data_IF_281303357594
#
_entry.id   IF_281303357594
#
_cell.length_a   1.000
_cell.length_b   1.000
_cell.length_c   1.000
_cell.angle_alpha   90.00
_cell.angle_beta   90.00
_cell.angle_gamma   90.00
#
_symmetry.space_group_name_H-M   'P 1'
#
loop_
_entity.id
_entity.type
_entity.pdbx_description
1 polymer ?
#
# COMPACT_ATOMS: atom_id res chain seq x y z
N UNK A 1 40.25 2.12 21.92
CA UNK A 1 38.73 1.77 22.02
C UNK A 1 37.84 3.06 21.47
N UNK A 2 37.46 2.76 20.16
CA UNK A 2 36.20 3.64 19.26
C UNK A 2 35.06 3.05 18.74
N UNK A 3 34.22 3.02 19.81
CA UNK A 3 32.55 2.79 19.37
C UNK A 3 31.66 3.54 19.81
N UNK A 4 31.16 4.87 18.73
CA UNK A 4 29.92 5.08 19.00
C UNK A 4 29.18 6.29 17.74
N UNK A 5 29.77 6.28 16.44
CA UNK A 5 29.56 6.65 15.42
C UNK A 5 28.62 6.03 14.71
N UNK A 6 28.66 4.85 14.48
CA UNK A 6 27.58 4.08 13.41
C UNK A 6 26.08 4.12 13.39
N UNK A 7 25.61 3.94 14.83
CA UNK A 7 24.46 3.80 14.87
C UNK A 7 23.63 4.73 14.51
N UNK A 8 24.11 6.24 14.57
CA UNK A 8 23.46 7.71 14.52
C UNK A 8 23.14 7.52 12.50
N UNK A 9 23.96 7.14 12.17
CA UNK A 9 24.09 7.02 10.94
C UNK A 9 22.58 5.94 9.90
N UNK A 10 22.90 4.68 10.41
CA UNK A 10 22.01 3.77 9.77
C UNK A 10 20.39 3.93 10.24
N UNK A 11 20.31 4.76 11.61
CA UNK A 11 18.99 5.33 12.32
C UNK A 11 18.68 6.72 11.73
N UNK A 12 19.37 7.02 10.81
CA UNK A 12 18.84 8.64 9.81
C UNK A 12 18.64 7.98 8.56
N UNK A 13 19.58 7.15 7.68
CA UNK A 13 19.16 6.48 6.59
C UNK A 13 17.76 5.51 6.36
N UNK A 14 18.02 5.27 7.56
CA UNK A 14 16.51 4.70 7.92
C UNK A 14 15.33 5.70 8.09
N UNK A 15 15.07 6.38 8.94
CA UNK A 15 14.21 7.75 8.92
C UNK A 15 14.04 8.16 7.68
N UNK A 16 15.18 8.33 6.64
CA UNK A 16 15.01 9.34 5.18
C UNK A 16 14.09 8.19 4.38
N UNK A 17 14.53 7.10 4.44
CA UNK A 17 14.55 6.12 3.62
C UNK A 17 12.73 5.77 3.82
N UNK A 18 12.22 5.72 5.49
CA UNK A 18 10.68 5.72 5.67
C UNK A 18 10.01 7.27 5.94
N UNK A 19 10.48 8.35 5.42
CA UNK A 19 10.24 9.46 4.94
C UNK A 19 9.95 10.78 6.61
N UNK A 20 10.49 9.97 7.82
CA UNK A 20 10.61 10.57 8.96
C UNK A 20 11.23 11.97 8.95
N UNK A 21 10.17 12.95 9.46
CA UNK A 21 10.89 14.37 9.84
C UNK A 21 11.41 14.34 10.96
N UNK A 22 12.29 14.87 10.97
CA UNK A 22 13.11 15.27 12.80
C UNK A 22 12.71 16.53 13.34
N UNK A 23 11.25 16.63 14.09
CA UNK A 23 10.86 17.80 14.36
C UNK A 23 11.58 18.27 15.47
N UNK A 24 11.63 19.75 15.43
CA UNK A 24 12.46 20.40 16.76
C UNK A 24 11.83 20.17 17.84
N UNK A 25 12.13 20.24 19.02
CA UNK A 25 11.50 20.29 20.59
C UNK A 25 10.49 21.77 21.19
N UNK A 26 9.79 21.89 20.23
CA UNK A 26 8.86 22.82 20.89
C UNK A 26 7.55 22.27 20.30
N UNK A 27 6.77 22.36 21.61
CA UNK A 27 5.53 21.95 21.84
C UNK A 27 4.36 22.71 22.14
N UNK A 28 3.26 23.13 21.48
CA UNK A 28 2.09 23.75 22.17
C UNK A 28 1.81 22.57 22.98
N UNK A 29 0.59 23.13 23.79
CA UNK A 29 -0.29 21.98 24.63
C UNK A 29 -0.79 20.86 23.73
N UNK A 30 -0.71 19.50 24.05
CA UNK A 30 -1.67 18.22 24.01
C UNK A 30 -2.72 18.48 23.46
N UNK A 31 -3.27 18.57 21.82
CA UNK A 31 -4.71 18.90 21.42
C UNK A 31 -5.26 17.59 21.63
N UNK A 32 -5.95 17.54 22.98
CA UNK A 32 -7.49 16.27 23.26
C UNK A 32 -7.93 16.20 21.89
N UNK A 33 -8.02 14.94 21.41
CA UNK A 33 -8.91 14.93 20.65
C UNK A 33 -9.91 14.01 21.06
N UNK A 34 -11.47 14.99 21.10
CA UNK A 34 -12.39 14.10 21.61
C UNK A 34 -12.72 13.53 20.32
N UNK A 35 -13.38 11.90 20.26
CA UNK A 35 -13.90 11.46 19.55
C UNK A 35 -15.45 11.24 19.71
N UNK A 36 -15.99 12.03 18.98
CA UNK A 36 -17.52 11.73 18.90
C UNK A 36 -18.44 10.10 18.44
N UNK A 37 -19.45 9.60 19.05
CA UNK A 37 -20.47 8.91 18.56
C UNK A 37 -20.69 8.78 16.81
N UNK A 38 -20.60 10.49 16.30
CA UNK A 38 -21.63 10.89 14.87
C UNK A 38 -20.33 9.82 13.92
N UNK A 39 -20.75 9.32 12.62
CA UNK A 39 -20.37 9.03 11.43
C UNK A 39 -19.68 9.92 10.78
N UNK A 40 -18.82 9.50 10.41
CA UNK A 40 -17.58 10.72 9.92
C UNK A 40 -17.99 10.36 7.79
N UNK A 41 -19.15 11.67 7.84
CA UNK A 41 -19.81 10.98 6.40
C UNK A 41 -18.71 11.75 5.05
N UNK A 42 -17.63 12.59 5.54
CA UNK A 42 -16.61 13.16 4.98
C UNK A 42 -16.05 12.62 4.58
N UNK A 43 -14.96 12.04 5.88
CA UNK A 43 -13.95 10.96 5.80
C UNK A 43 -14.28 9.38 4.49
N UNK A 44 -15.42 9.10 4.65
CA UNK A 44 -15.79 7.87 3.48
C UNK A 44 -15.64 8.56 2.19
N UNK A 45 -16.41 9.95 2.03
CA UNK A 45 -16.38 10.17 0.97
C UNK A 45 -15.15 10.07 0.11
N UNK A 46 -14.28 10.93 1.21
CA UNK A 46 -12.80 11.13 0.66
C UNK A 46 -12.29 10.14 0.55
N UNK A 47 -12.51 8.79 1.22
CA UNK A 47 -11.76 7.62 0.99
C UNK A 47 -12.39 7.33 -0.52
N UNK A 48 -13.64 7.09 -0.69
CA UNK A 48 -13.89 6.54 -1.69
C UNK A 48 -13.50 7.26 -3.55
N UNK A 49 -13.58 8.60 -3.22
CA UNK A 49 -13.54 9.39 -4.41
C UNK A 49 -11.70 9.19 -4.14
N UNK A 50 -10.99 9.43 -3.72
CA UNK A 50 -9.87 9.37 -3.42
C UNK A 50 -9.63 8.37 -4.19
N UNK A 51 -9.60 6.65 -3.17
CA UNK A 51 -9.69 5.50 -3.92
C UNK A 51 -9.67 5.25 -5.87
N UNK A 52 -11.41 6.02 -6.21
CA UNK A 52 -11.62 6.28 -7.50
C UNK A 52 -10.86 7.06 -8.48
N UNK A 53 -10.20 8.12 -7.84
CA UNK A 53 -9.32 9.14 -8.99
C UNK A 53 -8.12 8.87 -9.03
N UNK A 54 -7.30 7.57 -7.77
CA UNK A 54 -6.06 6.42 -7.98
C UNK A 54 -6.49 5.94 -9.12
N UNK A 55 -7.61 4.78 -8.97
CA UNK A 55 -7.95 4.07 -10.08
C UNK A 55 -7.42 5.01 -11.40
N UNK A 56 -8.46 5.50 -11.42
CA UNK A 56 -8.76 6.67 -12.62
C UNK A 56 -7.33 6.99 -13.54
N UNK A 57 -6.29 7.62 -12.61
CA UNK A 57 -4.87 7.94 -12.97
C UNK A 57 -4.33 6.85 -13.06
N UNK A 58 -4.02 5.19 -12.69
CA UNK A 58 -3.31 4.40 -12.89
C UNK A 58 -4.05 3.73 -14.01
N UNK A 59 -5.18 3.81 -14.46
CA UNK A 59 -5.60 3.13 -15.24
C UNK A 59 -5.25 4.06 -16.98
N UNK A 60 -4.82 5.51 -16.75
CA UNK A 60 -4.48 6.11 -17.52
C UNK A 60 -2.99 5.74 -17.74
N UNK A 61 -2.45 6.03 -17.10
CA UNK A 61 -0.90 5.21 -16.75
C UNK A 61 -1.25 3.85 -17.57
N UNK A 62 -1.66 2.96 -17.41
CA UNK A 62 -1.66 1.90 -18.34
C UNK A 62 -1.89 1.80 -19.91
N UNK A 63 -2.98 2.88 -19.90
CA UNK A 63 -2.88 3.69 -21.53
C UNK A 63 -1.69 3.91 -22.08
N UNK A 64 -0.94 4.87 -20.96
CA UNK A 64 0.08 5.57 -21.67
C UNK A 64 1.13 4.58 -22.06
N UNK A 65 1.36 3.68 -20.69
CA UNK A 65 1.80 2.56 -21.04
C UNK A 65 2.19 1.60 -22.20
N UNK A 66 0.58 0.97 -22.76
CA UNK A 66 0.52 0.75 -23.53
C UNK A 66 0.82 1.04 -25.05
N UNK A 67 0.41 2.42 -25.15
CA UNK A 67 1.08 3.17 -26.39
C UNK A 67 2.65 3.16 -26.14
N UNK A 68 3.31 3.68 -25.27
CA UNK A 68 4.95 3.43 -25.38
C UNK A 68 5.50 2.48 -25.85
N UNK A 69 4.72 0.90 -25.33
CA UNK A 69 5.16 -0.52 -25.43
C UNK A 69 5.25 -0.66 -27.39
N UNK A 70 3.66 -0.41 -27.79
CA UNK A 70 3.62 -0.56 -28.75
C UNK A 70 3.92 0.57 -29.92
N UNK A 71 4.64 1.54 -29.79
CA UNK A 71 5.48 2.88 -30.62
C UNK A 71 6.70 1.92 -30.46
N UNK A 72 7.37 1.22 -29.29
CA UNK A 72 8.62 0.90 -29.09
C UNK A 72 8.92 -0.15 -30.21
N UNK A 73 8.10 -1.06 -29.95
CA UNK A 73 7.88 -2.28 -30.43
C UNK A 73 7.70 -2.30 -32.41
N UNK A 74 6.99 -1.18 -32.52
CA UNK A 74 6.54 -1.23 -34.04
C UNK A 74 8.06 -0.26 -34.29
N UNK A 75 9.19 0.17 -33.55
CA UNK A 75 10.41 0.67 -33.94
C UNK A 75 11.55 -0.26 -34.35
N UNK A 76 11.26 -1.48 -35.67
CA UNK A 76 12.58 -2.12 -35.59
C UNK A 76 13.85 -1.81 -35.66
N UNK A 77 14.32 0.16 -35.08
CA UNK A 77 15.72 0.33 -35.07
C UNK A 77 15.93 -0.46 -33.27
N UNK A 78 15.37 -0.47 -32.62
CA UNK A 78 14.85 -0.63 -31.04
C UNK A 78 15.13 -2.06 -31.26
N UNK A 79 15.77 -2.52 -29.35
CA UNK A 79 16.08 -4.34 -29.18
C UNK A 79 14.77 -3.71 -28.77
N UNK A 80 13.99 -5.72 -29.47
CA UNK A 80 13.17 -6.00 -29.08
C UNK A 80 12.71 -6.74 -27.06
N UNK A 81 13.49 -6.20 -26.32
CA UNK A 81 13.62 -6.55 -24.93
C UNK A 81 13.58 -5.56 -24.27
N UNK A 82 13.57 -3.88 -24.88
CA UNK A 82 13.26 -2.65 -24.62
C UNK A 82 11.78 -2.75 -23.86
N UNK A 83 11.01 -3.05 -24.89
CA UNK A 83 9.44 -3.09 -24.16
C UNK A 83 9.09 -3.81 -23.45
N UNK A 84 9.84 -4.71 -23.12
CA UNK A 84 9.51 -5.74 -21.91
C UNK A 84 10.49 -4.86 -20.47
N UNK A 85 11.58 -4.31 -20.89
CA UNK A 85 11.92 -3.76 -19.52
C UNK A 85 11.51 -2.50 -19.00
N UNK A 86 11.02 -1.87 -20.07
CA UNK A 86 10.11 -0.76 -19.44
C UNK A 86 8.70 -1.09 -19.04
N UNK A 87 8.33 -1.90 -18.84
CA UNK A 87 6.91 -2.92 -18.84
C UNK A 87 7.65 -3.15 -17.35
N UNK A 88 8.64 -3.93 -16.89
CA UNK A 88 9.12 -4.56 -15.93
C UNK A 88 9.20 -3.71 -14.72
N UNK A 89 10.22 -1.93 -15.25
CA UNK A 89 10.45 -0.83 -14.28
C UNK A 89 8.79 -0.13 -14.09
N UNK A 90 8.14 -0.10 -14.88
CA UNK A 90 6.69 -0.04 -14.64
C UNK A 90 6.09 -0.53 -13.47
N UNK A 91 6.25 -2.03 -13.68
CA UNK A 91 4.81 -2.67 -12.62
C UNK A 91 6.29 -2.49 -11.44
N UNK A 92 7.26 -2.37 -11.51
CA UNK A 92 8.15 -2.00 -9.95
C UNK A 92 7.92 -1.01 -9.13
N UNK A 93 7.96 0.23 -10.25
CA UNK A 93 6.98 1.32 -9.69
C UNK A 93 6.00 1.38 -9.18
N UNK A 94 4.75 0.89 -9.49
CA UNK A 94 3.48 0.00 -8.99
C UNK A 94 3.99 -0.86 -8.15
N UNK A 95 4.80 -1.78 -8.07
CA UNK A 95 4.39 -2.51 -6.82
C UNK A 95 5.25 -2.13 -5.42
N UNK A 96 6.19 -1.00 -5.83
CA UNK A 96 7.52 -0.41 -4.42
C UNK A 96 6.03 1.10 -4.11
N UNK A 97 5.71 1.52 -5.34
CA UNK A 97 5.07 3.10 -4.74
C UNK A 97 3.73 3.22 -5.61
N UNK A 98 2.25 2.59 -5.71
CA UNK A 98 1.45 2.82 -6.10
C UNK A 98 1.19 4.38 -5.29
N UNK A 99 1.23 4.79 -4.28
CA UNK A 99 1.07 5.92 -3.61
C UNK A 99 1.37 7.09 -4.06
N UNK A 100 2.50 7.12 -5.57
CA UNK A 100 2.59 8.12 -5.84
C UNK A 100 1.63 8.48 -6.46
N UNK A 101 0.32 7.84 -6.94
CA UNK A 101 -0.67 8.11 -7.90
C UNK A 101 -1.53 8.45 -7.36
N UNK A 102 -1.52 8.28 -5.85
CA UNK A 102 -2.91 8.34 -4.29
C UNK A 102 -2.45 9.83 -4.22
N UNK A 103 -3.97 10.65 -3.66
CA UNK A 103 -3.99 11.63 -3.34
C UNK A 103 -4.37 12.18 -1.88
N UNK A 104 -4.22 11.33 -1.16
CA UNK A 104 -4.20 10.68 -0.11
C UNK A 104 -2.75 11.16 0.69
N UNK A 105 -3.08 12.10 1.86
CA UNK A 105 -1.60 12.34 2.36
C UNK A 105 -0.92 11.10 3.23
N UNK A 106 -0.24 10.74 3.14
CA UNK A 106 0.98 9.35 3.41
C UNK A 106 1.21 9.66 4.20
N UNK A 107 2.17 10.98 4.55
CA UNK A 107 3.44 11.16 5.29
C UNK A 107 3.00 10.90 6.99
N UNK A 108 4.01 10.15 7.08
CA UNK A 108 4.02 9.62 8.84
C UNK A 108 5.20 10.51 9.87
N UNK A 109 4.75 10.56 10.78
CA UNK A 109 5.45 11.92 11.98
C UNK A 109 5.87 10.36 12.78
N UNK A 110 7.16 10.95 13.18
CA UNK A 110 7.83 9.98 13.97
C UNK A 110 6.83 9.98 15.70
N UNK A 111 6.17 10.47 16.19
CA UNK A 111 5.29 10.53 17.11
C UNK A 111 4.07 9.90 17.15
N UNK A 112 3.79 9.31 15.82
CA UNK A 112 2.48 8.57 15.34
C UNK A 112 2.62 6.72 15.52
N UNK A 113 4.16 6.67 16.22
CA UNK A 113 4.07 5.03 16.61
C UNK A 113 4.21 4.56 17.99
N UNK A 114 3.98 5.35 18.68
CA UNK A 114 4.26 5.15 20.04
C UNK A 114 3.23 4.63 20.92
N UNK A 115 1.94 5.26 20.57
CA UNK A 115 0.53 5.33 21.17
C UNK A 115 -0.25 3.84 20.56
N UNK A 116 0.75 2.70 20.24
CA UNK A 116 -0.28 1.92 19.83
C UNK A 116 0.00 0.93 20.78
N UNK A 117 -0.61 -0.15 21.34
CA UNK A 117 -0.64 -1.24 21.86
C UNK A 117 -0.62 -2.45 21.32
N UNK A 118 0.40 -3.15 20.68
CA UNK A 118 0.76 -4.16 19.88
C UNK A 118 0.68 -6.10 20.61
N UNK A 119 0.02 -6.67 19.70
CA UNK A 119 0.22 -8.20 20.25
C UNK A 119 1.97 -8.89 20.54
N UNK A 120 1.91 -8.77 21.72
CA UNK A 120 3.41 -9.57 21.56
C UNK A 120 3.96 -10.75 20.50
N UNK A 121 3.17 -11.00 19.55
CA UNK A 121 3.45 -11.95 18.69
C UNK A 121 3.51 -10.98 17.22
N UNK A 122 3.37 -9.59 17.10
CA UNK A 122 3.76 -8.82 15.97
C UNK A 122 5.26 -9.25 15.33
N UNK A 123 5.21 -9.15 14.21
CA UNK A 123 6.66 -8.98 13.92
C UNK A 123 7.42 -7.92 14.18
N UNK A 124 8.32 -7.96 14.43
CA UNK A 124 9.87 -7.05 14.40
C UNK A 124 9.25 -6.10 13.20
N UNK A 125 9.83 -4.36 13.15
CA UNK A 125 9.96 -4.01 12.10
C UNK A 125 10.37 -3.58 11.08
N UNK A 126 11.59 -4.62 10.91
CA UNK A 126 12.22 -5.04 9.82
C UNK A 126 11.89 -6.37 8.68
N UNK A 127 11.09 -6.88 9.43
CA UNK A 127 10.27 -8.07 9.13
C UNK A 127 9.16 -7.57 7.67
N UNK A 128 8.52 -6.92 8.73
CA UNK A 128 7.86 -6.22 7.62
C UNK A 128 7.99 -5.59 6.22
N UNK A 129 9.26 -4.97 6.13
CA UNK A 129 10.02 -4.45 5.43
C UNK A 129 10.59 -5.60 4.45
N UNK A 130 10.22 -6.45 4.94
CA UNK A 130 11.48 -7.61 4.44
C UNK A 130 10.42 -7.99 3.07
N UNK A 131 9.02 -9.02 4.12
CA UNK A 131 8.22 -9.03 3.36
C UNK A 131 7.20 -8.45 2.58
N UNK A 132 7.57 -7.23 2.43
CA UNK A 132 6.84 -6.13 1.94
C UNK A 132 7.66 -6.21 0.81
N UNK A 133 9.36 -5.86 0.48
CA UNK A 133 10.01 -6.23 -0.86
C UNK A 133 9.59 -7.20 -1.28
N UNK A 134 9.42 -8.66 -0.77
CA UNK A 134 9.56 -10.10 -1.52
C UNK A 134 8.12 -9.81 -2.13
N UNK A 135 7.18 -9.06 -1.74
CA UNK A 135 5.82 -9.20 -2.26
C UNK A 135 5.43 -8.12 -3.59
N UNK A 136 6.67 -7.42 -3.52
CA UNK A 136 6.78 -6.30 -4.63
C UNK A 136 7.52 -7.10 -5.69
N UNK A 137 8.39 -8.17 -5.35
CA UNK A 137 9.24 -8.69 -6.63
C UNK A 137 8.04 -9.58 -7.14
N UNK A 138 7.27 -10.30 -5.97
CA UNK A 138 6.43 -11.91 -6.46
C UNK A 138 5.44 -11.07 -7.53
N UNK A 139 5.08 -9.76 -7.22
CA UNK A 139 4.05 -8.94 -7.98
C UNK A 139 4.59 -8.66 -9.72
N UNK A 140 5.60 -7.79 -9.39
CA UNK A 140 6.23 -7.10 -10.78
C UNK A 140 6.43 -9.03 -11.90
N UNK A 141 6.46 -10.01 -11.45
CA UNK A 141 7.36 -11.01 -11.86
C UNK A 141 5.62 -12.13 -12.65
N UNK A 142 4.58 -11.80 -11.48
CA UNK A 142 3.61 -12.54 -11.60
C UNK A 142 2.96 -11.83 -12.57
N UNK A 143 2.98 -10.27 -12.50
CA UNK A 143 2.70 -9.04 -13.26
C UNK A 143 3.15 -9.54 -14.70
N UNK A 144 4.48 -9.53 -15.24
CA UNK A 144 5.14 -9.68 -16.67
C UNK A 144 4.62 -10.70 -17.36
N UNK A 145 4.44 -11.93 -16.50
CA UNK A 145 4.02 -13.35 -16.90
C UNK A 145 2.31 -13.29 -17.90
N UNK A 146 1.78 -12.83 -16.57
CA UNK A 146 0.09 -12.12 -17.06
C UNK A 146 0.14 -11.50 -18.49
N UNK A 147 0.78 -10.20 -18.60
CA UNK A 147 0.87 -9.12 -19.60
C UNK A 147 1.31 -9.69 -20.68
N UNK A 148 2.37 -11.05 -20.86
CA UNK A 148 3.19 -11.83 -22.20
C UNK A 148 1.91 -12.29 -22.71
N UNK A 149 1.16 -13.61 -21.36
CA UNK A 149 0.19 -14.09 -22.03
C UNK A 149 -0.85 -13.03 -22.64
N UNK A 150 -1.36 -12.22 -22.21
CA UNK A 150 -2.32 -11.23 -22.51
C UNK A 150 -1.81 -10.30 -23.90
N UNK A 151 -0.98 -10.97 -25.17
CA UNK A 151 -0.25 -10.45 -26.11
C UNK A 151 -0.06 -8.85 -25.44
N UNK A 152 0.62 -8.47 -24.49
CA UNK A 152 1.26 -7.26 -24.29
C UNK A 152 0.32 -5.96 -23.65
N UNK A 153 -1.04 -6.69 -23.69
CA UNK A 153 -2.49 -5.22 -22.97
C UNK A 153 -2.31 -5.43 -21.69
N UNK A 154 -2.27 -3.91 -21.92
CA UNK A 154 -2.09 -3.43 -20.19
C UNK A 154 -3.87 -3.64 -19.69
N UNK A 155 -4.52 -2.76 -20.53
CA UNK A 155 -5.71 -2.80 -20.46
C UNK A 155 -7.35 -3.96 -20.35
N UNK A 156 -6.52 -4.99 -19.57
CA UNK A 156 -6.93 -6.31 -19.63
C UNK A 156 -7.54 -6.62 -18.08
N UNK A 157 -8.56 -7.26 -18.11
CA UNK A 157 -9.23 -7.55 -16.78
C UNK A 157 -8.17 -7.82 -14.89
N UNK A 158 -7.63 -9.13 -15.33
CA UNK A 158 -6.42 -9.11 -14.14
C UNK A 158 -5.67 -7.96 -14.14
N UNK A 159 -4.88 -7.54 -15.41
CA UNK A 159 -4.18 -6.25 -14.62
C UNK A 159 -5.03 -5.24 -14.24
N UNK A 160 -5.91 -4.67 -14.59
CA UNK A 160 -7.08 -3.75 -13.77
C UNK A 160 -7.35 -4.08 -12.85
N UNK A 161 -7.63 -5.26 -12.40
CA UNK A 161 -8.00 -5.66 -11.01
C UNK A 161 -6.79 -5.78 -9.93
N UNK A 162 -5.47 -5.68 -10.94
CA UNK A 162 -4.33 -5.87 -10.22
C UNK A 162 -3.74 -4.47 -9.63
N UNK A 163 -3.94 -3.33 -10.37
CA UNK A 163 -4.30 -2.11 -10.14
C UNK A 163 -5.14 -1.44 -9.12
N UNK A 164 -6.45 -1.97 -9.09
CA UNK A 164 -7.42 -1.99 -8.15
C UNK A 164 -7.15 -2.52 -6.60
N UNK A 165 -6.28 -3.52 -6.89
CA UNK A 165 -5.75 -4.20 -5.22
C UNK A 165 -5.13 -3.09 -5.04
N UNK A 166 -4.06 -2.46 -5.87
CA UNK A 166 -2.84 -1.79 -5.07
C UNK A 166 -4.06 -0.19 -4.29
N UNK A 167 -4.85 0.20 -5.02
CA UNK A 167 -5.31 1.57 -4.85
C UNK A 167 -6.35 1.32 -3.28
N UNK A 168 -6.60 0.20 -2.82
CA UNK A 168 -7.74 -0.43 -1.93
C UNK A 168 -6.46 -0.75 -1.13
N UNK A 169 -5.62 -1.56 -1.35
CA UNK A 169 -4.31 -1.24 -0.23
C UNK A 169 -3.52 -0.19 0.16
N UNK A 170 -3.67 0.87 -0.72
CA UNK A 170 -2.89 2.08 -0.16
C UNK A 170 -4.32 3.27 0.52
N UNK A 171 -5.05 3.10 0.05
CA UNK A 171 -6.21 3.61 0.84
C UNK A 171 -6.54 3.19 1.99
N UNK A 172 -6.51 1.79 2.15
CA UNK A 172 -6.19 1.21 4.03
C UNK A 172 -5.28 1.58 4.76
N UNK A 173 -3.83 1.36 4.21
CA UNK A 173 -2.83 2.18 4.71
C UNK A 173 -3.19 3.71 5.73
N UNK A 174 -3.58 4.73 4.86
CA UNK A 174 -4.07 6.32 5.25
C UNK A 174 -5.33 5.92 6.18
N UNK A 175 -6.07 5.31 6.01
CA UNK A 175 -6.62 4.99 7.41
C UNK A 175 -6.50 4.48 8.66
N UNK A 176 -5.58 3.22 8.18
CA UNK A 176 -4.69 2.60 9.68
C UNK A 176 -3.90 3.77 10.14
N UNK A 177 -2.96 3.92 9.19
CA UNK A 177 -1.46 4.19 9.88
C UNK A 177 -1.34 5.74 9.89
N UNK A 178 -2.36 6.57 8.94
CA UNK A 178 -1.98 8.14 8.96
C UNK A 178 -3.14 8.58 9.90
N UNK A 179 -4.28 8.07 9.46
CA UNK A 179 -5.60 8.46 10.73
C UNK A 179 -5.80 7.70 11.83
N UNK A 180 -4.93 6.59 11.97
CA UNK A 180 -5.12 5.90 12.78
C UNK A 180 -6.60 5.15 13.58
N UNK A 181 -7.48 5.00 12.50
CA UNK A 181 -8.73 4.74 12.84
C UNK A 181 -8.80 3.12 12.77
N UNK A 182 -8.50 2.99 13.54
CA UNK A 182 -8.08 1.30 13.82
C UNK A 182 -9.36 0.42 13.70
N UNK A 183 -10.46 0.83 14.01
CA UNK A 183 -11.72 0.04 13.43
C UNK A 183 -12.52 0.55 12.53
N UNK A 184 -12.16 1.21 11.82
CA UNK A 184 -12.07 1.26 10.36
C UNK A 184 -11.89 0.84 9.56
N UNK A 185 -10.56 0.72 10.36
CA UNK A 185 -9.36 0.07 9.38
C UNK A 185 -9.69 -1.58 9.24
N UNK A 186 -10.70 -2.39 10.14
CA UNK A 186 -10.66 -3.36 9.95
C UNK A 186 -11.64 -3.80 8.87
N UNK A 187 -12.36 -3.56 8.88
CA UNK A 187 -13.42 -3.81 7.67
C UNK A 187 -12.75 -3.64 6.30
N UNK A 188 -11.98 -2.18 6.25
CA UNK A 188 -11.04 -2.21 5.13
C UNK A 188 -10.27 -3.15 4.34
N UNK A 189 -9.12 -3.65 5.49
CA UNK A 189 -8.11 -4.33 5.45
C UNK A 189 -9.03 -6.09 4.66
N UNK A 190 -10.02 -6.38 5.07
CA UNK A 190 -10.89 -7.16 4.73
C UNK A 190 -11.07 -7.72 3.15
N UNK A 191 -11.61 -5.90 3.22
CA UNK A 191 -12.55 -6.14 1.97
C UNK A 191 -11.80 -5.56 0.65
N UNK A 192 -10.81 -4.28 1.29
CA UNK A 192 -9.56 -3.91 0.57
C UNK A 192 -8.46 -4.94 -0.08
N UNK A 193 -7.76 -4.80 0.75
CA UNK A 193 -6.66 -5.33 0.41
C UNK A 193 -5.93 -7.39 0.22
N UNK A 194 -6.93 -7.76 1.38
CA UNK A 194 -6.90 -9.20 1.99
C UNK A 194 -7.99 -9.87 0.56
N UNK A 195 -9.11 -9.44 0.05
CA UNK A 195 -9.65 -10.03 -0.52
C UNK A 195 -9.89 -9.36 -2.10
N UNK A 196 -9.11 -8.81 -2.35
CA UNK A 196 -8.75 -8.08 -3.78
C UNK A 196 -6.97 -8.58 -4.09
N UNK A 197 -6.54 -9.25 -3.26
CA UNK A 197 -5.67 -10.11 -3.78
C UNK A 197 -5.31 -11.49 -3.71
N UNK A 198 -6.98 -11.90 -3.47
CA UNK A 198 -7.54 -13.38 -3.49
C UNK A 198 -8.04 -13.60 -5.08
N UNK A 199 -8.72 -12.26 -5.19
CA UNK A 199 -9.14 -12.22 -6.91
C UNK A 199 -8.28 -11.85 -7.56
N UNK A 200 -7.01 -11.51 -7.30
CA UNK A 200 -6.20 -11.28 -8.43
C UNK A 200 -5.31 -12.09 -8.25
N UNK A 201 -5.04 -12.64 -7.59
CA UNK A 201 -4.39 -14.07 -7.82
C UNK A 201 -5.18 -15.58 -8.30
N UNK A 202 -6.62 -15.33 -8.21
CA UNK A 202 -7.49 -16.30 -8.74
C UNK A 202 -7.20 -16.16 -10.56
N UNK A 203 -7.35 -14.55 -10.87
CA UNK A 203 -7.38 -13.95 -12.48
C UNK A 203 -5.97 -14.34 -12.82
N UNK A 204 -4.87 -14.00 -12.17
CA UNK A 204 -3.53 -14.47 -12.77
C UNK A 204 -3.22 -16.34 -12.88
N UNK A 205 -4.01 -17.05 -11.86
CA UNK A 205 -4.02 -18.43 -11.71
C UNK A 205 -4.67 -19.01 -13.03
N UNK A 206 -5.76 -17.80 -13.49
CA UNK A 206 -6.59 -18.09 -14.78
C UNK A 206 -6.20 -18.32 -15.98
N UNK A 207 -4.83 -17.27 -15.95
CA UNK A 207 -4.03 -17.10 -17.32
C UNK A 207 -3.21 -17.63 -17.25
N UNK A 208 -2.07 -17.50 -16.50
CA UNK A 208 -1.09 -18.77 -16.22
C UNK A 208 -0.51 -19.19 -14.48
N UNK A 209 -1.08 -20.64 -14.52
CA UNK A 209 -1.17 -20.74 -13.06
C UNK A 209 0.57 -20.85 -12.27
N UNK A 210 1.53 -20.52 -13.27
CA UNK A 210 2.49 -20.08 -12.47
C UNK A 210 2.42 -18.60 -12.02
N UNK A 211 1.95 -17.84 -12.46
CA UNK A 211 1.62 -16.53 -11.99
C UNK A 211 0.69 -16.26 -10.76
N UNK A 212 -0.02 -17.51 -10.81
CA UNK A 212 -0.81 -17.53 -9.63
C UNK A 212 -0.15 -18.43 -8.57
N UNK A 213 0.71 -18.98 -8.50
CA UNK A 213 1.21 -19.82 -7.62
C UNK A 213 2.25 -18.44 -7.17
N UNK A 214 2.69 -17.51 -7.77
CA UNK A 214 4.37 -16.71 -7.49
C UNK A 214 3.36 -15.79 -6.87
N UNK A 215 2.18 -15.42 -6.95
CA UNK A 215 1.35 -14.52 -6.14
C UNK A 215 1.01 -15.01 -4.85
N UNK A 216 0.45 -16.35 -4.63
CA UNK A 216 0.25 -16.28 -3.88
C UNK A 216 0.37 -16.86 -2.11
N UNK A 217 1.51 -16.87 -2.11
CA UNK A 217 2.28 -16.22 -0.94
C UNK A 217 2.03 -14.90 -0.19
N UNK A 218 1.84 -14.36 -1.16
CA UNK A 218 1.25 -12.45 -0.51
C UNK A 218 0.18 -12.63 0.16
N UNK A 219 -1.41 -13.89 -0.43
CA UNK A 219 -2.12 -14.00 0.24
C UNK A 219 -1.98 -14.63 1.91
N UNK A 220 -1.03 -15.01 1.86
CA UNK A 220 -0.73 -15.55 3.34
C UNK A 220 -0.32 -14.46 4.14
N UNK A 221 1.06 -13.91 3.93
CA UNK A 221 0.59 -12.69 4.17
C UNK A 221 -0.53 -11.30 4.77
N UNK A 222 -1.23 -11.34 3.88
CA UNK A 222 -2.73 -10.56 4.15
C UNK A 222 -3.31 -11.31 4.77
N UNK A 223 -3.40 -12.40 5.27
CA UNK A 223 -4.29 -12.67 6.15
C UNK A 223 -3.25 -12.89 7.99
N UNK A 224 -2.09 -12.95 7.85
CA UNK A 224 -1.74 -12.28 9.35
C UNK A 224 -1.98 -10.93 9.30
N UNK A 225 -1.66 -10.01 8.17
CA UNK A 225 -1.83 -8.43 8.49
C UNK A 225 -3.73 -8.35 8.82
N UNK A 226 -4.80 -8.77 8.24
CA UNK A 226 -5.70 -9.00 8.92
C UNK A 226 -5.52 -9.30 10.59
N UNK A 227 -5.11 -10.16 10.69
CA UNK A 227 -5.32 -10.89 12.14
C UNK A 227 -4.40 -9.61 13.12
N UNK A 228 -3.49 -9.47 12.51
CA UNK A 228 -2.47 -8.10 13.22
C UNK A 228 -3.92 -6.87 13.19
N UNK A 229 -4.19 -6.50 12.42
CA UNK A 229 -5.13 -5.34 12.82
C UNK A 229 -6.09 -5.30 13.47
N UNK A 230 -6.99 -6.67 13.68
CA UNK A 230 -7.70 -7.42 14.51
C UNK A 230 -7.50 -6.92 15.71
N UNK A 231 -5.90 -7.80 16.32
CA UNK A 231 -5.54 -7.62 17.37
C UNK A 231 -5.44 -6.16 17.87
N UNK A 232 -4.85 -5.70 17.01
CA UNK A 232 -4.82 -4.12 17.18
C UNK A 232 -5.42 -3.41 17.67
N UNK A 233 -6.80 -3.32 16.72
CA UNK A 233 -7.84 -2.45 17.32
C UNK A 233 -8.68 -3.31 18.29
N UNK A 234 -8.35 -4.78 18.75
CA UNK A 234 -9.78 -5.30 20.22
C UNK A 234 -8.07 -4.91 21.44
N UNK A 235 -7.08 -4.56 21.49
CA UNK A 235 -6.06 -3.87 22.24
C UNK A 235 -6.18 -2.49 22.30
N UNK A 236 -6.38 -2.02 21.74
CA UNK A 236 -6.42 -0.08 21.90
C UNK A 236 -8.42 0.17 21.62
N UNK A 237 -8.95 -0.38 22.75
CA UNK A 237 -10.31 0.31 22.89
C UNK A 237 -11.64 -0.24 22.25
N UNK A 238 -11.47 -1.04 20.68
CA UNK A 238 -12.49 -1.81 20.33
C UNK A 238 -13.78 -0.30 19.92
N UNK A 239 -13.27 0.76 19.10
CA UNK A 239 -13.91 1.88 18.98
C UNK A 239 -14.69 1.02 17.50
N UNK A 240 -15.86 2.28 17.38
CA UNK A 240 -16.57 1.11 16.15
C UNK A 240 -16.33 0.78 14.98
N UNK A 241 -16.36 -0.28 13.91
CA UNK A 241 -16.18 -0.58 12.49
C UNK A 241 -16.23 0.31 11.54
N UNK A 242 -16.62 1.55 11.78
CA UNK A 242 -16.69 2.71 10.95
C UNK A 242 -16.01 4.15 11.43
N UNK A 243 -15.55 4.74 10.34
CA UNK A 243 -15.53 6.00 10.68
C UNK A 243 -15.86 7.01 11.59
N UNK A 244 -15.32 7.03 13.01
CA UNK A 244 -15.86 8.39 13.98
C UNK A 244 -15.30 9.56 13.42
N UNK A 245 -16.66 10.90 13.62
CA UNK A 245 -15.96 12.04 14.01
C UNK A 245 -14.84 12.47 14.68
N UNK A 246 -14.04 13.25 14.57
CA UNK A 246 -13.32 13.64 15.48
C UNK A 246 -13.09 15.05 15.76
N UNK A 247 -13.28 15.53 16.58
CA UNK A 247 -13.17 17.13 17.12
C UNK A 247 -11.88 17.58 18.45
N UNK A 248 -11.26 18.50 17.33
CA UNK A 248 -10.15 18.76 18.54
C UNK A 248 -10.24 20.11 19.07
N UNK A 249 -10.43 20.23 20.51
CA UNK A 249 -10.52 21.05 21.46
C UNK A 249 -9.19 21.85 21.05
N UNK A 250 -9.45 23.24 21.09
CA UNK A 250 -8.01 23.89 21.50
C UNK A 250 -8.26 24.43 23.15
N UNK A 251 -7.78 24.00 23.86
CA UNK A 251 -7.74 24.89 24.84
C UNK A 251 -6.68 25.86 25.16
#
# INVERSE_FOLDING_TARGET
>A
MTQSNDSGAVERLVNTVMGVKTEEKNRPLAKQIVVTTELDLKAILIYKLGTILQIGIMILAFWGMEKLVTVVDNNSSLPHWLGTLLTALFFTLLSIRSRIFSLLDNTRSRQTYDDVIRPKWAPPPFVFALVWMTIAVLRVISSLLVWQEMNQHFLVLPLVAFVVHLALGDTWNTIFTVERRLGAAVPVVILGPWLSALIVTILYWQIDPLAGIILAPSCVWLTVAVVLVLSIWQLNGKEPLYPLKRTSFEQ
#
